data_IF_462313824876
#
_entry.id   IF_462313824876
#
_cell.length_a   1.000
_cell.length_b   1.000
_cell.length_c   1.000
_cell.angle_alpha   90.00
_cell.angle_beta   90.00
_cell.angle_gamma   90.00
#
_symmetry.space_group_name_H-M   'P 1'
#
loop_
_entity.id
_entity.type
_entity.pdbx_description
1 polymer ?
#
# COMPACT_ATOMS: atom_id res chain seq x y z
N UNK A 1 -0.99 8.64 -32.14
CA UNK A 1 -2.27 9.11 -31.75
C UNK A 1 -2.91 7.50 -31.10
N UNK A 2 -3.86 7.71 -30.09
CA UNK A 2 -4.46 6.24 -29.92
C UNK A 2 -5.46 6.20 -30.67
N UNK A 3 -5.47 4.39 -31.07
CA UNK A 3 -6.58 4.34 -31.74
C UNK A 3 -8.22 4.26 -31.27
N UNK A 4 -9.36 4.59 -32.23
CA UNK A 4 -10.81 4.43 -31.59
C UNK A 4 -10.79 3.50 -30.44
N UNK A 5 -10.57 2.55 -30.50
CA UNK A 5 -10.71 1.02 -30.44
C UNK A 5 -9.98 1.42 -28.83
N UNK A 6 -8.62 1.51 -28.92
CA UNK A 6 -7.58 1.79 -27.61
C UNK A 6 -8.33 2.73 -26.76
N UNK A 7 -9.41 4.35 -27.26
CA UNK A 7 -9.06 5.03 -26.25
C UNK A 7 -10.68 4.45 -25.51
N UNK A 8 -11.87 3.73 -26.34
CA UNK A 8 -12.69 3.04 -25.75
C UNK A 8 -12.91 1.75 -24.08
N UNK A 9 -11.29 0.81 -24.68
CA UNK A 9 -10.85 0.25 -23.90
C UNK A 9 -10.31 1.09 -22.30
N UNK A 10 -9.53 1.96 -22.55
CA UNK A 10 -9.14 2.84 -21.87
C UNK A 10 -10.01 2.93 -20.65
N UNK A 11 -11.11 3.86 -21.73
CA UNK A 11 -12.81 4.52 -20.39
C UNK A 11 -13.08 3.02 -20.22
N UNK A 12 -13.37 1.92 -20.69
CA UNK A 12 -13.95 1.45 -20.04
C UNK A 12 -13.22 0.32 -18.43
N UNK A 13 -11.91 0.53 -18.74
CA UNK A 13 -10.49 0.00 -17.74
C UNK A 13 -10.61 1.01 -16.85
N UNK A 14 -10.99 2.70 -17.11
CA UNK A 14 -11.30 3.45 -15.69
C UNK A 14 -12.36 3.39 -14.64
N UNK A 15 -13.45 3.34 -15.69
CA UNK A 15 -14.77 3.12 -15.14
C UNK A 15 -14.78 1.50 -14.36
N UNK A 16 -14.25 0.38 -14.57
CA UNK A 16 -14.41 -0.46 -14.04
C UNK A 16 -13.59 -0.13 -12.31
N UNK A 17 -12.66 0.51 -12.45
CA UNK A 17 -11.56 0.90 -11.61
C UNK A 17 -12.31 1.60 -10.55
N UNK A 18 -13.09 2.36 -10.90
CA UNK A 18 -13.99 3.92 -10.32
C UNK A 18 -15.31 2.72 -9.51
N UNK A 19 -15.39 2.19 -10.19
CA UNK A 19 -16.81 1.53 -9.83
C UNK A 19 -16.09 0.46 -8.71
N UNK A 20 -15.40 -0.32 -8.42
CA UNK A 20 -14.55 -0.79 -7.45
C UNK A 20 -13.82 -0.60 -6.69
N UNK A 21 -13.67 0.99 -6.80
CA UNK A 21 -13.55 1.88 -5.47
C UNK A 21 -14.64 2.37 -4.34
N UNK A 22 -16.08 2.05 -4.77
CA UNK A 22 -17.19 2.30 -4.47
C UNK A 22 -17.35 1.46 -2.76
N UNK A 23 -17.37 1.84 -1.55
CA UNK A 23 -17.39 1.13 0.02
C UNK A 23 -15.96 0.86 0.39
N UNK A 24 -14.44 1.52 -0.51
CA UNK A 24 -13.59 1.18 -0.33
C UNK A 24 -13.41 2.44 1.18
N UNK A 25 -14.03 2.90 1.26
CA UNK A 25 -14.29 4.27 2.11
C UNK A 25 -14.05 4.41 3.92
N UNK A 26 -12.65 3.14 4.44
CA UNK A 26 -12.52 3.03 5.68
C UNK A 26 -12.19 4.65 6.54
N UNK A 27 -12.79 5.10 7.42
CA UNK A 27 -11.99 6.03 8.50
C UNK A 27 -11.06 5.84 9.05
N UNK A 28 -9.83 6.86 9.36
CA UNK A 28 -8.71 6.08 10.59
C UNK A 28 -9.54 6.58 11.16
N UNK A 29 -9.48 5.08 12.20
CA UNK A 29 -10.20 5.43 13.97
C UNK A 29 -9.14 5.99 14.58
N UNK A 30 -9.43 6.62 15.91
CA UNK A 30 -8.71 6.64 17.16
C UNK A 30 -8.42 5.46 18.35
N UNK A 31 -9.59 4.58 17.72
CA UNK A 31 -9.11 3.36 18.85
C UNK A 31 -8.22 2.46 18.50
N UNK A 32 -7.37 1.48 19.44
CA UNK A 32 -6.28 0.64 18.95
C UNK A 32 -7.24 -0.24 18.90
N UNK A 33 -6.18 -0.76 17.35
CA UNK A 33 -6.79 -1.61 16.38
C UNK A 33 -4.85 -2.54 15.92
N UNK A 34 -5.69 -3.51 15.15
CA UNK A 34 -4.42 -4.23 14.56
C UNK A 34 -4.57 -3.80 13.77
N UNK A 35 -2.92 -3.45 12.78
CA UNK A 35 -3.36 -3.03 11.35
C UNK A 35 -2.41 -4.05 10.84
N UNK A 36 -2.49 -4.49 9.61
CA UNK A 36 -1.49 -5.75 8.36
C UNK A 36 -1.24 -4.27 7.15
N UNK A 37 0.35 -4.25 6.93
CA UNK A 37 0.52 -3.61 6.22
C UNK A 37 1.00 -4.57 4.72
N UNK A 38 0.75 -3.88 3.65
CA UNK A 38 1.62 -4.15 2.44
C UNK A 38 2.42 -3.44 2.27
N UNK A 39 3.35 -4.03 0.63
CA UNK A 39 4.27 -3.11 0.16
C UNK A 39 4.18 -2.15 0.30
N UNK A 40 3.08 -1.78 -0.75
CA UNK A 40 2.21 -0.27 -1.49
C UNK A 40 2.36 0.51 -0.43
N UNK A 41 2.29 0.24 0.30
CA UNK A 41 1.66 1.57 1.75
C UNK A 41 3.17 1.96 2.16
N UNK A 42 4.30 1.26 2.60
CA UNK A 42 5.63 1.28 2.88
C UNK A 42 5.82 2.28 1.32
N UNK A 43 5.81 1.97 0.48
CA UNK A 43 6.36 2.70 -0.83
C UNK A 43 5.69 3.93 -0.97
N UNK A 44 4.48 4.02 -1.18
CA UNK A 44 3.48 5.12 -0.89
C UNK A 44 3.58 6.20 0.45
N UNK A 45 4.76 5.80 1.29
CA UNK A 45 5.41 6.94 2.77
C UNK A 45 3.88 7.19 3.44
N UNK A 46 2.63 5.83 3.69
CA UNK A 46 1.29 6.14 3.93
C UNK A 46 1.34 5.80 5.36
N UNK A 47 2.23 5.53 6.13
CA UNK A 47 2.19 4.78 7.68
C UNK A 47 2.34 5.80 8.48
N UNK A 48 3.23 7.00 7.70
CA UNK A 48 3.61 8.10 8.80
C UNK A 48 2.69 9.48 8.96
N UNK A 49 1.29 9.37 7.86
CA UNK A 49 0.96 9.95 7.40
C UNK A 49 -0.41 9.78 7.79
N UNK A 50 -0.83 8.76 8.13
CA UNK A 50 -2.25 7.86 8.97
C UNK A 50 -1.42 7.78 10.50
N UNK A 51 -0.69 7.59 10.90
CA UNK A 51 0.07 7.93 12.17
C UNK A 51 -0.15 9.00 12.50
N UNK A 52 0.20 10.15 12.17
CA UNK A 52 0.17 10.99 12.32
C UNK A 52 -1.43 12.20 12.58
N UNK A 53 -2.32 11.33 11.39
CA UNK A 53 -3.82 11.44 11.47
C UNK A 53 -4.39 10.91 12.53
N UNK A 54 -3.91 10.04 13.30
CA UNK A 54 -4.48 9.66 15.24
C UNK A 54 -4.82 7.69 15.14
N UNK A 55 -4.35 7.45 13.53
CA UNK A 55 -3.94 5.82 13.72
C UNK A 55 -2.96 5.21 14.55
N UNK A 56 -3.72 4.33 15.83
CA UNK A 56 -3.24 3.86 17.08
C UNK A 56 -3.48 2.52 17.06
N UNK A 57 -2.60 1.90 17.82
CA UNK A 57 -2.60 0.38 18.04
C UNK A 57 -1.24 -0.26 17.62
N UNK A 58 -1.51 -1.48 17.03
CA UNK A 58 -0.26 -2.27 16.86
C UNK A 58 0.21 -2.62 15.33
N UNK A 59 0.83 -2.68 14.66
CA UNK A 59 0.88 -2.11 13.45
C UNK A 59 2.18 -3.96 13.08
N UNK A 60 1.13 -4.45 12.08
CA UNK A 60 2.35 -5.84 11.98
C UNK A 60 2.37 -5.45 10.56
N UNK A 61 4.14 -5.96 10.12
CA UNK A 61 4.95 -5.81 8.90
C UNK A 61 5.14 -7.09 8.70
N UNK A 62 4.34 -7.58 7.99
CA UNK A 62 4.73 -9.21 6.87
C UNK A 62 6.28 -9.11 6.95
N UNK A 63 6.84 -10.33 7.24
CA UNK A 63 8.16 -10.40 6.84
C UNK A 63 8.71 -10.61 5.12
N UNK A 64 7.51 -11.02 4.75
CA UNK A 64 7.20 -11.02 3.26
C UNK A 64 7.32 -9.75 2.71
N UNK A 65 7.01 -9.00 3.44
CA UNK A 65 6.57 -7.22 2.95
C UNK A 65 8.45 -6.57 3.33
N UNK A 66 8.98 -7.00 4.02
CA UNK A 66 10.11 -6.86 4.42
C UNK A 66 11.14 -7.73 3.00
N UNK A 67 10.82 -8.70 2.43
CA UNK A 67 11.69 -9.35 1.63
C UNK A 67 11.61 -8.67 0.43
N UNK A 68 10.15 -8.38 0.10
CA UNK A 68 10.02 -7.80 -1.34
C UNK A 68 10.29 -6.77 -1.24
N UNK A 69 10.51 -5.72 -0.36
CA UNK A 69 11.53 -3.83 -0.57
C UNK A 69 12.99 -4.24 -0.64
N UNK A 70 13.31 -5.15 0.21
CA UNK A 70 15.63 -5.42 0.12
C UNK A 70 15.44 -6.54 -1.56
N UNK A 71 14.22 -7.04 -2.06
CA UNK A 71 14.27 -7.46 -3.06
C UNK A 71 14.51 -6.31 -4.70
N UNK A 72 13.99 -5.36 -4.21
CA UNK A 72 13.42 -4.17 -4.68
C UNK A 72 14.66 -3.60 -4.68
N UNK A 73 15.14 -3.04 -3.40
CA UNK A 73 16.33 -2.30 -3.39
C UNK A 73 17.57 -3.24 -3.79
N UNK A 74 17.89 -3.90 -3.84
CA UNK A 74 18.82 -4.66 -4.46
C UNK A 74 18.66 -4.30 -5.91
N UNK A 75 17.82 -4.25 -6.54
CA UNK A 75 17.65 -4.43 -8.16
C UNK A 75 17.53 -2.34 -7.98
N UNK A 76 17.94 -1.79 -7.14
CA UNK A 76 18.33 -0.25 -7.41
C UNK A 76 16.76 0.51 -7.59
N UNK A 77 16.04 -0.35 -7.52
CA UNK A 77 14.16 0.60 -7.84
C UNK A 77 14.51 1.14 -6.31
N UNK A 78 14.43 2.54 -6.51
CA UNK A 78 14.03 3.90 -5.60
C UNK A 78 13.00 3.55 -4.55
N UNK A 79 11.72 3.05 -4.77
CA UNK A 79 10.74 2.23 -4.56
C UNK A 79 11.04 1.08 -3.04
N UNK A 80 12.10 0.13 -3.45
CA UNK A 80 12.66 -0.20 -2.17
C UNK A 80 13.01 0.26 -1.03
N UNK A 81 14.09 1.63 -1.08
CA UNK A 81 14.82 2.04 -0.10
C UNK A 81 13.66 2.89 0.24
N UNK A 82 12.64 3.78 -0.40
CA UNK A 82 11.51 4.29 -0.35
C UNK A 82 10.81 3.37 1.08
N UNK A 83 10.55 2.74 1.21
CA UNK A 83 9.61 1.76 1.60
C UNK A 83 10.41 1.35 2.89
N UNK A 84 11.91 1.00 2.75
CA UNK A 84 12.64 0.52 3.97
C UNK A 84 13.08 1.68 5.14
N UNK A 85 12.90 2.67 4.45
CA UNK A 85 13.05 4.20 5.06
C UNK A 85 11.49 4.24 6.01
N UNK A 86 10.78 4.05 5.35
CA UNK A 86 9.12 4.49 5.56
C UNK A 86 8.83 3.60 6.82
N UNK A 87 9.41 1.88 7.31
CA UNK A 87 9.59 1.22 8.08
C UNK A 87 10.67 1.50 8.96
N UNK A 88 11.97 2.14 8.78
CA UNK A 88 12.85 2.51 9.89
C UNK A 88 12.01 4.02 10.49
N UNK A 89 11.69 4.64 10.05
CA UNK A 89 11.04 5.86 10.75
C UNK A 89 9.71 5.19 11.97
N UNK A 90 9.13 4.44 11.43
CA UNK A 90 8.08 4.07 12.53
C UNK A 90 8.63 3.63 14.24
N UNK A 91 10.17 3.34 14.21
CA UNK A 91 10.82 3.18 15.45
C UNK A 91 10.69 4.86 16.07
N UNK A 92 10.94 5.79 15.17
CA UNK A 92 10.88 7.09 16.29
C UNK A 92 9.11 7.56 16.42
N UNK A 93 8.48 7.07 15.68
CA UNK A 93 6.80 7.34 15.71
C UNK A 93 6.31 6.41 17.10
N UNK A 94 6.90 5.25 16.67
CA UNK A 94 6.09 4.29 18.05
C UNK A 94 6.05 5.22 19.79
N UNK A 95 7.18 5.33 19.75
CA UNK A 95 7.94 6.34 21.11
C UNK A 95 6.89 7.49 21.07
N UNK A 96 6.55 8.39 20.29
CA UNK A 96 5.40 9.54 19.99
C UNK A 96 4.31 9.29 20.33
N UNK A 97 4.01 8.08 19.54
CA UNK A 97 2.62 7.66 19.11
C UNK A 97 1.91 6.35 20.10
N UNK A 98 2.81 6.01 21.17
CA UNK A 98 2.20 4.45 21.94
C UNK A 98 1.91 3.50 20.64
N UNK A 99 2.80 3.50 19.48
CA UNK A 99 2.44 2.05 18.44
C UNK A 99 3.17 1.05 19.26
N UNK A 100 2.35 -0.32 18.89
CA UNK A 100 3.58 -1.47 18.59
C UNK A 100 3.63 -2.01 17.50
N UNK A 101 5.18 -2.20 16.86
CA UNK A 101 5.23 -2.80 15.97
C UNK A 101 6.03 -3.92 15.97
N UNK A 102 5.18 -5.22 15.09
CA UNK A 102 5.44 -6.42 14.99
C UNK A 102 6.17 -7.05 13.58
N UNK A 103 6.69 -8.04 13.42
CA UNK A 103 7.01 -8.33 11.80
C UNK A 103 6.61 -9.71 11.99
N UNK A 104 5.76 -10.03 11.86
CA UNK A 104 5.35 -11.54 11.65
C UNK A 104 4.98 -11.86 10.51
N UNK A 105 4.65 -13.78 10.04
CA UNK A 105 4.52 -14.16 9.17
C UNK A 105 5.58 -14.71 8.42
N UNK A 106 5.94 -15.70 7.46
CA UNK A 106 6.94 -16.27 6.72
C UNK A 106 7.56 -15.31 5.84
N UNK A 107 9.06 -15.91 5.99
CA UNK A 107 10.00 -14.87 4.89
C UNK A 107 10.29 -15.97 3.55
N UNK A 108 9.34 -15.02 2.89
CA UNK A 108 10.15 -15.58 1.16
C UNK A 108 11.25 -15.82 0.67
N UNK A 109 12.06 -16.77 0.44
CA UNK A 109 13.60 -16.35 -0.08
C UNK A 109 13.27 -15.93 -1.50
N UNK A 110 14.89 -15.20 -1.78
CA UNK A 110 14.63 -14.36 -2.77
C UNK A 110 14.44 -15.11 -4.42
N UNK A 111 14.35 -16.50 -4.39
CA UNK A 111 14.00 -17.71 -5.18
C UNK A 111 12.39 -17.78 -5.43
N UNK A 112 11.99 -17.48 -4.45
CA UNK A 112 10.30 -17.83 -4.11
C UNK A 112 9.42 -16.26 -4.41
N UNK A 113 10.58 -15.37 -4.08
CA UNK A 113 9.74 -14.29 -4.44
C UNK A 113 10.19 -13.96 -6.05
N UNK A 114 10.87 -14.18 -6.60
CA UNK A 114 11.13 -14.13 -8.32
C UNK A 114 10.33 -15.28 -9.04
N UNK A 115 9.83 -16.57 -8.74
CA UNK A 115 9.04 -17.23 -8.81
C UNK A 115 7.30 -16.96 -8.24
N UNK A 116 7.39 -16.42 -7.14
CA UNK A 116 5.90 -16.29 -7.02
C UNK A 116 5.17 -15.94 -8.29
N UNK A 117 3.95 -16.51 -8.54
CA UNK A 117 3.14 -15.89 -9.05
C UNK A 117 2.30 -14.27 -8.30
N UNK A 118 1.68 -13.69 -9.41
CA UNK A 118 1.14 -12.22 -9.27
C UNK A 118 0.23 -12.90 -7.80
N UNK A 119 0.39 -12.51 -6.64
CA UNK A 119 -0.56 -12.36 -5.69
C UNK A 119 -0.35 -13.07 -4.61
N UNK A 120 0.72 -14.53 -4.51
CA UNK A 120 1.22 -15.32 -3.81
C UNK A 120 2.23 -14.84 -1.80
N UNK A 121 2.35 -13.51 -2.65
CA UNK A 121 2.91 -12.65 -1.39
C UNK A 121 1.79 -11.80 -0.63
N UNK A 122 0.81 -11.31 -1.44
CA UNK A 122 -0.80 -10.74 -1.00
C UNK A 122 -1.28 -11.73 -0.40
N UNK A 123 -1.34 -13.08 -0.85
CA UNK A 123 -1.57 -14.30 0.11
C UNK A 123 -1.80 -14.85 1.62
N UNK A 124 -0.18 -14.34 1.55
CA UNK A 124 0.84 -14.45 3.17
C UNK A 124 -0.03 -13.23 3.59
N UNK A 125 0.09 -11.96 3.14
CA UNK A 125 -0.18 -10.71 3.75
C UNK A 125 -1.93 -11.02 4.34
N UNK A 126 -2.83 -11.68 3.70
CA UNK A 126 -4.01 -11.81 4.28
C UNK A 126 -4.36 -12.39 5.10
N UNK A 127 -3.43 -13.99 4.84
CA UNK A 127 -3.69 -14.88 5.97
C UNK A 127 -3.42 -14.10 7.20
N UNK A 128 -2.18 -13.36 7.17
CA UNK A 128 -1.62 -12.66 8.72
C UNK A 128 -3.22 -11.59 9.02
N UNK A 129 -3.83 -10.93 8.07
CA UNK A 129 -4.29 -9.90 8.39
C UNK A 129 -6.08 -10.58 9.14
N UNK A 130 -6.25 -11.81 8.30
CA UNK A 130 -7.47 -13.04 8.82
C UNK A 130 -7.35 -13.25 10.44
N UNK A 131 -6.29 -14.35 10.32
CA UNK A 131 -6.22 -14.84 11.64
C UNK A 131 -5.41 -13.45 12.71
N UNK A 132 -5.22 -12.17 12.55
CA UNK A 132 -4.89 -11.19 13.76
C UNK A 132 -6.59 -10.73 13.99
N UNK A 133 -7.47 -10.72 12.94
CA UNK A 133 -8.81 -9.76 13.19
C UNK A 133 -8.39 -8.35 12.36
N UNK A 134 -7.35 -8.45 12.04
CA UNK A 134 -6.13 -6.64 11.39
C UNK A 134 -7.07 -6.19 10.40
N UNK A 135 -7.11 -4.93 10.35
CA UNK A 135 -7.08 -4.48 9.34
C UNK A 135 -5.95 -4.30 7.98
N UNK A 136 -6.76 -4.92 7.12
CA UNK A 136 -5.39 -4.77 5.89
C UNK A 136 -5.14 -3.28 5.37
N UNK A 137 -4.00 -3.01 5.34
CA UNK A 137 -4.18 -1.21 4.97
C UNK A 137 -3.14 -1.57 3.72
N UNK A 138 -3.87 -0.60 2.85
CA UNK A 138 -3.10 -1.50 1.01
C UNK A 138 -3.40 -0.06 0.20
N UNK A 139 -2.57 0.18 -0.62
CA UNK A 139 -2.70 0.97 -2.13
C UNK A 139 -2.85 0.56 -3.14
N UNK A 140 -3.17 -0.89 -3.34
CA UNK A 140 -3.58 -1.82 -4.59
C UNK A 140 -4.80 -2.18 -4.05
N UNK A 141 -5.84 -1.53 -5.30
CA UNK A 141 -7.26 -1.94 -5.44
C UNK A 141 -7.53 -3.77 -5.64
N UNK A 142 -6.41 -4.28 -5.98
CA UNK A 142 -6.91 -5.93 -6.08
C UNK A 142 -6.69 -6.31 -4.72
N UNK A 143 -5.70 -6.25 -4.12
CA UNK A 143 -5.48 -6.43 -3.09
C UNK A 143 -6.70 -6.24 -1.85
N UNK A 144 -6.80 -5.16 -1.78
CA UNK A 144 -8.27 -4.47 -1.28
C UNK A 144 -9.67 -5.57 -1.65
N UNK A 145 -10.21 -5.42 -2.44
CA UNK A 145 -11.00 -6.20 -3.26
C UNK A 145 -10.95 -7.37 -2.73
N UNK A 146 -9.68 -8.20 -3.23
CA UNK A 146 -9.39 -9.84 -2.68
C UNK A 146 -10.03 -9.95 -1.11
N UNK A 147 -8.96 -9.00 -0.27
CA UNK A 147 -9.37 -9.10 1.37
C UNK A 147 -10.94 -8.62 1.58
N UNK A 148 -11.70 -8.26 0.73
CA UNK A 148 -13.23 -8.08 0.74
C UNK A 148 -14.09 -8.97 1.22
N UNK A 149 -13.10 -9.60 -0.25
CA UNK A 149 -13.89 -11.18 -0.19
C UNK A 149 -13.59 -12.17 0.54
N UNK A 150 -12.58 -12.03 1.58
CA UNK A 150 -12.07 -13.07 2.60
C UNK A 150 -12.86 -12.37 3.50
N UNK A 151 -13.42 -11.32 3.63
CA UNK A 151 -14.35 -10.19 4.62
C UNK A 151 -13.47 -10.39 5.77
N UNK A 152 -12.06 -9.93 5.30
CA UNK A 152 -10.99 -8.91 5.77
C UNK A 152 -11.24 -7.25 5.88
N UNK A 153 -11.42 -6.77 7.22
CA UNK A 153 -11.24 -5.39 7.18
C UNK A 153 -10.47 -4.50 6.36
N UNK A 154 -10.97 -3.19 5.38
CA UNK A 154 -9.89 -2.76 4.50
C UNK A 154 -9.27 -0.97 4.79
N UNK A 155 -8.13 -0.90 4.99
CA UNK A 155 -8.06 0.55 5.08
C UNK A 155 -7.63 0.97 3.82
N UNK A 156 -7.86 1.01 2.55
CA UNK A 156 -7.34 1.66 1.49
C UNK A 156 -6.62 2.95 1.16
N UNK A 157 -5.38 3.54 0.74
CA UNK A 157 -5.01 4.30 0.49
C UNK A 157 -5.32 4.56 -1.00
N UNK A 158 -5.94 5.79 -1.27
CA UNK A 158 -5.96 6.21 -2.40
C UNK A 158 -4.66 7.30 -3.03
N UNK A 159 -4.57 6.76 -4.09
CA UNK A 159 -3.22 7.22 -4.58
C UNK A 159 -3.31 8.74 -4.89
N UNK A 160 -2.61 10.05 -4.09
CA UNK A 160 -2.92 11.33 -4.63
C UNK A 160 -2.15 11.25 -6.12
N UNK A 161 -3.54 11.52 -7.16
CA UNK A 161 -3.57 12.49 -8.31
C UNK A 161 -1.58 13.46 -8.55
N UNK A 162 -0.23 12.99 -8.73
CA UNK A 162 -0.08 14.50 -8.98
C UNK A 162 -0.82 15.53 -9.65
N UNK A 163 -0.90 16.79 -9.09
CA UNK A 163 -1.24 17.47 -10.30
C UNK A 163 -0.30 18.13 -10.86
N UNK A 164 -0.89 17.95 -11.92
CA UNK A 164 0.11 18.18 -13.45
C UNK A 164 0.47 20.11 -13.25
N UNK A 165 1.80 19.79 -12.55
CA UNK A 165 2.33 21.22 -12.70
C UNK A 165 1.63 21.95 -14.10
N UNK A 166 0.64 23.08 -13.88
CA UNK A 166 0.56 23.38 -14.95
C UNK A 166 1.98 24.51 -15.38
N UNK A 167 2.92 24.23 -16.29
CA UNK A 167 3.75 24.96 -16.92
C UNK A 167 3.02 26.48 -17.46
N UNK A 168 3.41 27.19 -16.52
CA UNK A 168 3.28 28.51 -17.13
C UNK A 168 3.87 28.66 -18.30
N UNK A 169 3.57 28.99 -19.49
CA UNK A 169 4.16 29.51 -20.36
C UNK A 169 4.86 30.96 -20.43
N UNK A 170 5.53 31.10 -19.65
CA UNK A 170 6.00 32.65 -20.43
C UNK A 170 5.73 33.21 -21.51
N UNK A 171 4.89 33.38 -21.55
CA UNK A 171 5.27 33.98 -23.05
C UNK A 171 6.00 35.49 -23.00
N UNK A 172 7.29 35.74 -23.19
CA UNK A 172 7.90 36.62 -23.38
C UNK A 172 7.48 37.48 -24.78
N UNK A 173 6.62 38.32 -24.29
CA UNK A 173 6.28 39.45 -25.45
C UNK A 173 7.56 40.09 -25.84
N UNK A 174 8.21 39.96 -27.07
CA UNK A 174 9.50 40.94 -27.88
C UNK A 174 8.14 42.05 -28.02
#
# INVERSE_FOLDING_TARGET
>A
MFTKKQKIYKTERARIKAAARVGLSAKVSRAKQFYVIDTSVAVYKALSRLIKKGLRGTIIIPNAVIAELENLANKNVKEGFTGLQEIAKLHWLKKKFKLKILFEGPRPSIQEIRLAKSGEIDAIIRNIAFKKHAILVTADLVQAKSAQAYGISVLFIRKRKKEKRKRRLFLIKR
#
